data_IF_161705810142
#
_entry.id   IF_161705810142
#
_cell.length_a   1.000
_cell.length_b   1.000
_cell.length_c   1.000
_cell.angle_alpha   90.00
_cell.angle_beta   90.00
_cell.angle_gamma   90.00
#
_symmetry.space_group_name_H-M   'P 1'
#
loop_
_entity.id
_entity.type
_entity.pdbx_description
1 polymer ?
#
# COMPACT_ATOMS: atom_id res chain seq x y z
N UNK A 1 33.19 -3.61 -18.69
CA UNK A 1 32.05 -4.45 -17.57
C UNK A 1 30.91 -3.67 -17.36
N UNK A 2 30.55 -2.81 -17.91
CA UNK A 2 29.40 -1.87 -17.36
C UNK A 2 28.16 -1.98 -18.17
N UNK A 3 27.85 -3.07 -19.13
CA UNK A 3 26.63 -3.19 -20.20
C UNK A 3 26.11 -4.44 -19.19
N UNK A 4 26.43 -5.89 -18.77
CA UNK A 4 25.52 -6.26 -17.84
C UNK A 4 24.33 -5.84 -17.04
N UNK A 5 25.13 -5.19 -16.06
CA UNK A 5 24.60 -4.66 -14.95
C UNK A 5 23.52 -3.73 -14.97
N UNK A 6 23.64 -2.44 -16.38
CA UNK A 6 22.80 -1.72 -16.60
C UNK A 6 21.84 -2.56 -17.06
N UNK A 7 21.67 -3.62 -17.73
CA UNK A 7 20.33 -4.56 -18.31
C UNK A 7 19.39 -5.15 -16.99
N UNK A 8 20.10 -5.89 -16.17
CA UNK A 8 19.78 -6.50 -15.03
C UNK A 8 18.82 -5.35 -14.20
N UNK A 9 19.45 -3.84 -14.34
CA UNK A 9 18.64 -2.59 -13.53
C UNK A 9 17.42 -2.74 -13.97
N UNK A 10 17.22 -2.59 -15.65
CA UNK A 10 16.49 -2.26 -16.46
C UNK A 10 15.17 -3.46 -16.19
N UNK A 11 15.68 -4.43 -16.38
CA UNK A 11 15.04 -5.70 -16.33
C UNK A 11 14.08 -6.03 -14.84
N UNK A 12 15.15 -5.51 -13.60
CA UNK A 12 14.28 -5.39 -12.46
C UNK A 12 13.45 -4.30 -12.24
N UNK A 13 13.65 -2.68 -12.93
CA UNK A 13 12.65 -1.82 -13.01
C UNK A 13 11.19 -2.03 -13.57
N UNK A 14 11.44 -2.67 -14.84
CA UNK A 14 9.79 -3.17 -15.75
C UNK A 14 9.90 -4.39 -15.02
N UNK A 15 10.24 -5.39 -14.38
CA UNK A 15 9.59 -6.46 -13.55
C UNK A 15 8.74 -6.10 -12.14
N UNK A 16 9.85 -5.04 -12.01
CA UNK A 16 8.69 -4.15 -10.67
C UNK A 16 7.66 -3.38 -11.13
N UNK A 17 7.51 -2.74 -11.95
CA UNK A 17 6.48 -1.63 -12.47
C UNK A 17 5.43 -2.48 -13.81
N UNK A 18 5.63 -3.84 -13.83
CA UNK A 18 4.73 -4.37 -14.15
C UNK A 18 3.94 -6.01 -13.46
N UNK A 19 4.70 -6.12 -12.35
CA UNK A 19 3.98 -7.31 -11.60
C UNK A 19 3.19 -6.55 -10.37
N UNK A 20 3.84 -5.03 -10.15
CA UNK A 20 2.93 -3.78 -9.35
C UNK A 20 1.14 -3.66 -9.75
N UNK A 21 1.42 -3.11 -10.82
CA UNK A 21 -0.37 -3.47 -11.23
C UNK A 21 -1.24 -4.41 -10.97
N UNK A 22 -0.37 -5.62 -11.70
CA UNK A 22 -0.98 -6.85 -11.73
C UNK A 22 -1.58 -7.55 -9.94
N UNK A 23 -0.89 -6.76 -8.97
CA UNK A 23 -0.90 -7.38 -7.87
C UNK A 23 -1.93 -6.21 -7.14
N UNK A 24 -2.48 -5.21 -8.08
CA UNK A 24 -3.77 -4.50 -7.19
C UNK A 24 -4.68 -4.57 -7.97
N UNK A 25 -4.81 -5.02 -9.14
CA UNK A 25 -5.90 -5.40 -9.95
C UNK A 25 -7.11 -6.80 -8.73
N UNK A 26 -8.13 -5.77 -8.04
CA UNK A 26 -9.12 -5.57 -7.51
C UNK A 26 -8.48 -6.07 -5.44
N UNK A 27 -8.08 -5.35 -5.22
CA UNK A 27 -7.98 -4.15 -3.82
C UNK A 27 -8.72 -2.82 -3.82
N UNK A 28 -9.07 -3.53 -2.44
CA UNK A 28 -9.79 -2.11 -1.99
C UNK A 28 -9.00 -1.43 -0.88
N UNK A 29 -8.78 -0.39 -0.52
CA UNK A 29 -8.14 0.42 0.60
C UNK A 29 -9.16 1.44 1.47
N UNK A 30 -9.65 1.28 2.54
CA UNK A 30 -9.79 2.05 3.59
C UNK A 30 -8.81 2.86 4.27
N UNK A 31 -8.22 3.99 4.51
CA UNK A 31 -7.80 4.67 4.95
C UNK A 31 -8.70 5.55 6.13
N UNK A 32 -8.26 5.49 7.27
CA UNK A 32 -9.18 6.21 8.51
C UNK A 32 -7.64 6.45 9.40
N UNK A 33 -7.89 7.37 10.24
CA UNK A 33 -7.35 7.72 11.49
C UNK A 33 -7.88 7.58 12.59
N UNK A 34 -7.36 7.31 13.63
CA UNK A 34 -7.27 6.64 14.89
C UNK A 34 -7.48 7.97 15.96
N UNK A 35 -8.55 7.74 17.11
CA UNK A 35 -9.70 6.98 16.98
C UNK A 35 -10.62 7.43 15.38
N UNK A 36 -10.90 5.22 14.79
CA UNK A 36 -11.89 5.43 13.85
C UNK A 36 -12.86 6.84 14.17
N UNK A 37 -12.70 7.68 12.92
CA UNK A 37 -13.83 8.32 12.48
C UNK A 37 -15.32 7.35 12.36
N UNK A 38 -15.93 7.36 13.51
CA UNK A 38 -16.79 5.90 13.56
C UNK A 38 -18.33 7.26 13.29
N UNK A 39 -19.19 6.16 12.31
CA UNK A 39 -20.44 6.77 11.80
C UNK A 39 -21.37 5.90 12.82
N UNK A 40 -22.60 6.36 12.89
CA UNK A 40 -23.66 5.47 13.57
C UNK A 40 -23.82 4.31 12.15
N UNK A 41 -24.24 2.87 12.52
CA UNK A 41 -24.53 2.51 11.67
C UNK A 41 -25.95 2.30 10.57
N UNK A 42 -25.60 2.18 9.46
CA UNK A 42 -27.02 2.55 8.24
C UNK A 42 -28.21 1.31 9.05
N UNK A 43 -29.74 1.87 8.99
CA UNK A 43 -30.47 1.07 9.64
C UNK A 43 -30.51 -0.05 8.60
N UNK A 44 -30.06 -0.47 7.56
CA UNK A 44 -30.01 -2.04 6.64
C UNK A 44 -28.90 -2.56 7.22
N UNK A 45 -27.85 -2.62 7.92
CA UNK A 45 -26.73 -2.50 8.44
C UNK A 45 -27.15 -3.20 9.90
N UNK A 46 -27.97 -2.97 10.41
CA UNK A 46 -28.69 -3.64 11.48
C UNK A 46 -29.05 -5.07 11.72
N UNK A 47 -29.33 -5.49 10.63
CA UNK A 47 -29.25 -7.36 9.87
C UNK A 47 -28.12 -7.67 9.47
N UNK A 48 -27.17 -7.07 9.10
CA UNK A 48 -25.80 -7.25 8.76
C UNK A 48 -25.09 -8.65 9.93
N UNK A 49 -24.58 -9.53 8.91
CA UNK A 49 -23.98 -10.81 10.26
C UNK A 49 -22.77 -10.01 10.57
N UNK A 50 -22.50 -10.28 11.44
CA UNK A 50 -21.26 -9.84 12.50
C UNK A 50 -20.09 -11.35 12.31
N UNK A 51 -19.39 -10.92 11.81
CA UNK A 51 -17.87 -12.03 11.94
C UNK A 51 -17.48 -12.77 13.39
N UNK A 52 -17.65 -13.64 13.57
CA UNK A 52 -16.93 -14.16 14.68
C UNK A 52 -15.29 -13.59 15.13
N UNK A 53 -14.82 -13.47 14.03
CA UNK A 53 -13.38 -13.28 14.20
C UNK A 53 -13.00 -11.73 14.11
N UNK A 54 -12.62 -11.14 15.24
CA UNK A 54 -12.08 -9.65 15.26
C UNK A 54 -10.83 -9.61 14.32
N UNK A 55 -10.15 -8.58 13.70
CA UNK A 55 -9.61 -8.35 13.03
C UNK A 55 -8.21 -7.26 13.68
N UNK A 56 -6.93 -8.25 13.67
CA UNK A 56 -6.46 -7.79 14.52
C UNK A 56 -4.75 -7.09 13.50
N UNK A 57 -4.39 -6.27 14.03
CA UNK A 57 -3.23 -5.74 13.18
C UNK A 57 -1.86 -6.65 13.12
N UNK A 58 -2.04 -6.50 11.89
CA UNK A 58 -1.04 -7.52 11.51
C UNK A 58 -1.22 -8.78 10.66
N UNK A 59 -2.38 -9.30 11.23
CA UNK A 59 -3.04 -10.26 11.03
C UNK A 59 -4.13 -10.65 9.70
N UNK A 60 -3.29 -11.01 8.56
CA UNK A 60 -4.41 -11.09 7.70
C UNK A 60 -5.24 -12.26 7.86
N UNK A 61 -6.29 -12.34 7.77
CA UNK A 61 -7.52 -12.99 7.47
C UNK A 61 -8.38 -12.96 6.22
N UNK A 62 -8.33 -14.38 5.76
CA UNK A 62 -9.08 -14.77 4.91
C UNK A 62 -10.45 -15.15 5.28
N UNK A 63 -11.59 -14.34 4.32
CA UNK A 63 -13.02 -14.56 4.96
C UNK A 63 -13.72 -15.25 3.16
N UNK A 64 -15.54 -15.26 3.63
CA UNK A 64 -15.84 -15.15 2.51
C UNK A 64 -16.90 -14.82 2.56
N UNK A 65 -17.23 -13.76 1.09
CA UNK A 65 -18.95 -13.94 1.60
C UNK A 65 -19.81 -14.13 0.60
N UNK A 66 -20.65 -14.94 0.88
CA UNK A 66 -22.15 -15.44 -0.09
C UNK A 66 -22.72 -14.36 -0.61
N UNK A 67 -22.25 -14.53 -1.91
CA UNK A 67 -23.57 -12.87 -3.09
C UNK A 67 -24.49 -14.07 -4.16
N UNK A 68 -25.28 -13.53 -4.17
CA UNK A 68 -26.65 -13.84 -5.08
C UNK A 68 -26.48 -13.71 -6.41
N UNK A 69 -26.20 -13.89 -7.40
CA UNK A 69 -26.27 -13.08 -9.13
C UNK A 69 -27.87 -12.26 -8.95
N UNK A 70 -27.64 -11.41 -9.69
CA UNK A 70 -28.54 -10.16 -9.86
C UNK A 70 -29.06 -10.15 -8.67
N UNK A 71 -28.28 -9.78 -7.62
CA UNK A 71 -28.80 -9.05 -6.13
C UNK A 71 -28.87 -7.54 -5.94
N UNK A 72 -29.81 -7.03 -6.16
CA UNK A 72 -29.81 -5.36 -5.94
C UNK A 72 -28.98 -5.25 -4.90
N UNK A 73 -29.37 -5.47 -4.06
CA UNK A 73 -29.45 -5.48 -2.36
C UNK A 73 -27.97 -5.58 -1.69
N UNK A 74 -26.99 -4.74 -1.53
CA UNK A 74 -25.50 -5.31 -1.26
C UNK A 74 -25.43 -6.18 0.17
N UNK A 75 -24.87 -7.48 0.37
CA UNK A 75 -24.64 -8.28 1.32
C UNK A 75 -23.52 -7.50 2.27
N UNK A 76 -24.00 -7.13 3.28
CA UNK A 76 -23.45 -6.51 4.48
C UNK A 76 -22.79 -7.48 5.56
N UNK A 77 -21.44 -7.37 5.76
CA UNK A 77 -20.85 -7.68 6.61
C UNK A 77 -20.07 -7.18 8.06
N UNK A 78 -20.35 -7.50 9.39
CA UNK A 78 -19.55 -6.36 9.82
C UNK A 78 -18.61 -7.28 10.78
N UNK A 79 -17.43 -6.71 10.92
CA UNK A 79 -16.21 -7.22 11.25
C UNK A 79 -15.80 -6.46 12.85
N UNK A 80 -15.36 -6.98 13.79
CA UNK A 80 -14.77 -6.03 15.22
C UNK A 80 -13.30 -5.38 14.36
N UNK A 81 -12.86 -4.62 14.85
CA UNK A 81 -11.42 -4.33 14.80
C UNK A 81 -10.73 -4.05 16.16
N UNK A 82 -9.33 -4.74 16.31
CA UNK A 82 -9.19 -4.94 17.48
C UNK A 82 -7.60 -3.72 16.92
N UNK A 83 -7.88 -2.55 17.57
CA UNK A 83 -7.12 -1.65 17.67
C UNK A 83 -5.86 -1.45 18.04
N UNK A 84 -6.27 -1.76 19.59
CA UNK A 84 -4.84 -1.86 19.95
C UNK A 84 -3.76 -2.70 20.54
N UNK A 85 -3.72 -3.58 19.27
CA UNK A 85 -2.70 -4.48 18.83
C UNK A 85 -0.95 -4.17 19.43
N UNK A 86 -0.24 -5.37 19.72
CA UNK A 86 0.88 -4.80 20.52
C UNK A 86 1.99 -4.12 19.60
N UNK A 87 2.11 -2.91 19.84
CA UNK A 87 2.93 -1.86 19.09
C UNK A 87 4.22 -2.28 18.31
N UNK A 88 4.43 -1.86 17.49
CA UNK A 88 5.88 -3.05 16.79
C UNK A 88 7.21 -2.25 17.60
N UNK A 89 8.37 -2.72 17.30
CA UNK A 89 9.30 -2.95 18.21
C UNK A 89 10.49 -1.94 17.42
N UNK A 90 11.36 -0.94 18.37
CA UNK A 90 12.81 -0.26 17.65
C UNK A 90 12.15 0.46 16.54
N UNK A 91 12.61 1.16 15.55
CA UNK A 91 12.54 2.31 15.14
C UNK A 91 11.09 2.98 14.91
N UNK A 92 10.30 1.41 14.30
CA UNK A 92 9.04 1.49 13.70
C UNK A 92 7.87 1.99 15.17
N UNK A 93 8.38 1.31 16.28
CA UNK A 93 7.54 1.47 17.81
C UNK A 93 7.83 2.81 18.02
N UNK A 94 9.08 3.72 17.64
CA UNK A 94 9.06 4.82 18.69
C UNK A 94 8.44 5.96 17.08
N UNK A 95 8.08 5.71 16.03
CA UNK A 95 7.45 6.27 15.04
C UNK A 95 6.06 6.55 15.73
N UNK A 96 5.38 5.34 15.93
CA UNK A 96 4.24 4.65 16.17
C UNK A 96 3.89 5.48 17.25
N UNK A 97 4.56 5.65 18.30
CA UNK A 97 4.32 6.62 19.73
C UNK A 97 4.37 8.05 19.28
N UNK A 98 5.34 8.52 18.90
CA UNK A 98 4.89 9.72 17.58
C UNK A 98 4.12 10.20 17.76
N UNK A 99 3.45 9.73 16.43
CA UNK A 99 2.10 9.87 15.68
C UNK A 99 1.08 9.93 16.98
N UNK A 100 1.31 8.80 17.61
CA UNK A 100 -0.04 8.75 18.54
C UNK A 100 0.20 9.86 19.66
N UNK A 101 0.87 10.29 20.53
CA UNK A 101 1.15 11.55 20.78
C UNK A 101 0.71 12.69 19.81
N UNK A 102 1.16 13.06 18.76
CA UNK A 102 0.84 13.97 18.15
C UNK A 102 -0.90 14.30 17.62
N UNK A 103 -1.91 12.86 17.57
CA UNK A 103 -2.83 12.32 17.03
C UNK A 103 -3.29 11.82 15.55
N UNK A 104 -2.14 11.70 15.11
CA UNK A 104 -1.73 11.68 13.77
C UNK A 104 -2.10 10.24 13.35
N UNK A 105 -2.26 9.27 14.03
CA UNK A 105 -2.41 8.00 14.00
C UNK A 105 -3.28 7.10 12.68
N UNK A 106 -2.82 6.95 11.90
CA UNK A 106 -3.68 6.35 10.73
C UNK A 106 -3.64 5.03 10.39
N UNK A 107 -4.65 4.62 10.14
CA UNK A 107 -4.57 3.10 9.57
C UNK A 107 -5.53 2.76 8.41
N UNK A 108 -4.50 1.60 7.72
CA UNK A 108 -5.25 1.53 6.43
C UNK A 108 -6.10 -0.18 6.97
N UNK A 109 -7.06 -0.01 6.33
CA UNK A 109 -7.98 -1.55 6.10
C UNK A 109 -7.45 -2.02 4.30
N UNK A 110 -6.97 -3.20 4.48
CA UNK A 110 -6.90 -3.49 2.56
C UNK A 110 -7.05 -4.64 2.45
N UNK A 111 -8.55 -4.78 1.90
CA UNK A 111 -9.27 -5.55 1.49
C UNK A 111 -8.60 -6.12 -0.31
N UNK A 112 -8.13 -7.48 -0.45
CA UNK A 112 -8.14 -8.09 -1.55
C UNK A 112 -9.08 -9.78 -2.07
N UNK A 113 -9.13 -9.14 -3.65
CA UNK A 113 -10.45 -10.73 -3.57
C UNK A 113 -9.50 -11.05 -5.31
N UNK A 114 -10.09 -12.26 -5.83
CA UNK A 114 -9.72 -12.92 -6.92
C UNK A 114 -10.54 -12.19 -7.88
N UNK A 115 -9.50 -12.09 -8.98
CA UNK A 115 -10.17 -11.44 -10.26
C UNK A 115 -10.96 -12.56 -10.93
N UNK A 116 -11.07 -13.56 -10.59
CA UNK A 116 -11.93 -14.62 -11.14
C UNK A 116 -13.63 -14.21 -10.59
N UNK A 117 -13.78 -13.42 -9.69
CA UNK A 117 -15.14 -13.19 -8.73
C UNK A 117 -15.10 -11.63 -9.07
N UNK A 118 -15.67 -10.72 -9.95
CA UNK A 118 -15.60 -9.52 -10.07
C UNK A 118 -16.95 -8.93 -9.02
N UNK A 119 -16.19 -8.09 -7.84
CA UNK A 119 -17.06 -8.19 -7.05
C UNK A 119 -16.94 -6.24 -6.81
N UNK A 120 -17.77 -5.39 -6.10
CA UNK A 120 -17.77 -4.14 -5.77
C UNK A 120 -17.68 -4.25 -4.53
N UNK A 121 -16.29 -3.85 -3.73
CA UNK A 121 -16.63 -3.52 -2.29
C UNK A 121 -16.62 -2.07 -1.97
N UNK A 122 -17.40 -2.04 -0.57
CA UNK A 122 -17.39 -0.59 0.01
C UNK A 122 -16.85 -0.59 1.47
N UNK A 123 -16.31 -0.07 2.02
CA UNK A 123 -15.63 0.09 3.26
C UNK A 123 -16.16 1.07 4.00
N UNK A 124 -16.04 0.85 5.65
CA UNK A 124 -16.75 1.98 5.96
C UNK A 124 -16.49 1.52 7.54
N UNK A 125 -15.94 2.37 8.48
CA UNK A 125 -16.03 2.47 10.10
C UNK A 125 -17.54 2.91 10.46
N UNK A 126 -17.42 2.39 11.42
CA UNK A 126 -19.57 2.22 12.22
C UNK A 126 -18.79 1.69 13.88
N UNK A 127 -19.80 2.23 14.21
CA UNK A 127 -20.06 2.02 15.60
C UNK A 127 -20.47 0.46 16.09
N UNK A 128 -20.25 -0.25 17.16
CA UNK A 128 -20.62 -1.27 17.58
C UNK A 128 -22.34 -1.44 17.01
N UNK A 129 -23.11 -2.07 16.53
CA UNK A 129 -24.41 -2.52 16.65
C UNK A 129 -25.03 -3.07 18.43
N UNK A 130 -25.86 -2.95 18.61
CA UNK A 130 -26.25 -2.94 20.04
C UNK A 130 -26.58 -4.85 19.97
N UNK A 131 -26.09 -5.31 19.45
CA UNK A 131 -26.28 -6.97 19.11
C UNK A 131 -24.82 -7.35 18.72
N UNK A 132 -24.07 -6.89 19.05
CA UNK A 132 -22.75 -7.01 18.85
C UNK A 132 -21.82 -7.56 20.12
N UNK A 133 -21.19 -8.62 20.26
CA UNK A 133 -20.60 -9.35 21.38
C UNK A 133 -19.80 -8.35 22.22
N UNK A 134 -18.89 -6.81 21.07
CA UNK A 134 -18.22 -6.62 21.50
C UNK A 134 -18.17 -5.03 21.14
N UNK A 135 -19.48 -4.81 22.04
CA UNK A 135 -19.57 -2.71 21.80
C UNK A 135 -18.20 -1.82 21.97
N UNK A 136 -17.23 -2.11 22.70
CA UNK A 136 -16.59 -1.24 22.74
C UNK A 136 -15.61 -0.95 21.71
N UNK A 137 -15.66 -2.04 20.87
CA UNK A 137 -14.76 -1.89 19.60
C UNK A 137 -15.53 -1.62 18.18
N UNK A 138 -14.64 -0.92 17.88
CA UNK A 138 -15.29 0.14 16.88
C UNK A 138 -15.38 -1.35 15.37
N UNK A 139 -16.37 -1.02 14.48
CA UNK A 139 -16.65 -2.16 13.85
C UNK A 139 -16.55 -1.47 11.89
N UNK A 140 -15.93 -2.65 11.28
CA UNK A 140 -16.14 -2.34 10.02
C UNK A 140 -16.83 -3.00 9.34
N UNK A 141 -17.63 -2.15 8.60
CA UNK A 141 -18.32 -2.39 7.38
C UNK A 141 -18.05 -2.92 6.60
N UNK A 142 -18.58 -4.07 5.94
CA UNK A 142 -18.26 -4.25 4.17
C UNK A 142 -19.38 -4.49 3.46
N UNK A 143 -19.71 -3.73 2.71
CA UNK A 143 -20.89 -3.82 1.26
C UNK A 143 -20.45 -4.19 0.46
N UNK A 144 -20.87 -5.54 0.11
CA UNK A 144 -20.10 -6.06 -1.02
C UNK A 144 -21.55 -6.54 -2.36
N UNK A 145 -21.11 -6.08 -3.23
CA UNK A 145 -22.23 -6.31 -4.78
C UNK A 145 -21.37 -6.75 -6.04
N UNK A 146 -22.42 -7.70 -6.42
CA UNK A 146 -21.68 -8.73 -7.31
C UNK A 146 -21.62 -7.71 -8.48
N UNK A 147 -20.01 -7.75 -9.47
CA UNK A 147 -20.00 -6.66 -10.47
C UNK A 147 -19.77 -7.83 -11.53
N UNK A 148 -20.27 -9.31 -11.59
CA UNK A 148 -20.04 -9.88 -13.04
C UNK A 148 -21.82 -9.90 -13.72
N UNK A 149 -22.00 -10.30 -15.11
CA UNK A 149 -22.89 -10.30 -15.71
C UNK A 149 -22.66 -11.62 -16.39
N UNK A 150 -23.54 -12.37 -15.72
CA UNK A 150 -23.90 -13.85 -16.24
C UNK A 150 -25.16 -14.12 -17.02
N UNK A 151 -25.29 -14.52 -18.05
CA UNK A 151 -26.30 -15.11 -18.69
C UNK A 151 -27.44 -15.98 -18.44
N UNK A 152 -26.95 -16.30 -17.18
CA UNK A 152 -27.38 -17.44 -16.42
C UNK A 152 -28.32 -17.42 -14.58
N UNK A 153 -29.70 -17.78 -14.50
CA UNK A 153 -30.29 -17.47 -13.57
C UNK A 153 -29.66 -17.76 -12.46
N UNK A 154 -29.73 -17.28 -11.03
CA UNK A 154 -29.88 -17.27 -9.65
C UNK A 154 -28.50 -18.28 -9.33
N UNK A 155 -27.13 -17.84 -9.40
CA UNK A 155 -26.27 -19.25 -9.04
C UNK A 155 -25.77 -18.04 -7.44
N UNK A 156 -25.59 -18.86 -6.74
CA UNK A 156 -24.95 -18.28 -5.47
C UNK A 156 -23.66 -18.78 -5.32
N UNK A 157 -22.59 -17.42 -5.42
CA UNK A 157 -21.21 -17.50 -4.84
C UNK A 157 -20.61 -17.40 -3.77
N UNK A 158 -19.77 -18.04 -3.12
CA UNK A 158 -18.89 -18.24 -2.36
C UNK A 158 -17.64 -17.13 -2.94
N UNK A 159 -17.02 -15.91 -2.78
CA UNK A 159 -16.06 -14.80 -2.89
C UNK A 159 -15.45 -14.79 -1.70
N UNK A 160 -13.96 -15.33 -1.66
CA UNK A 160 -13.26 -15.57 -0.74
C UNK A 160 -12.67 -14.00 -0.97
N UNK A 161 -12.44 -13.36 0.16
CA UNK A 161 -11.25 -12.07 -0.03
C UNK A 161 -10.25 -12.16 1.31
N UNK A 162 -9.15 -11.55 1.48
CA UNK A 162 -7.66 -11.34 2.59
C UNK A 162 -8.48 -9.99 3.03
N UNK A 163 -8.46 -9.85 4.02
CA UNK A 163 -8.65 -8.36 5.30
C UNK A 163 -7.21 -8.61 5.96
N UNK A 164 -6.81 -7.06 5.85
CA UNK A 164 -5.74 -7.00 6.50
C UNK A 164 -5.92 -5.70 7.37
N UNK A 165 -4.95 -5.43 8.65
CA UNK A 165 -5.39 -3.99 9.26
C UNK A 165 -3.81 -3.64 9.49
N UNK A 166 -3.59 -2.82 8.53
CA UNK A 166 -1.91 -2.40 8.81
C UNK A 166 -1.74 -0.70 8.82
N UNK A 167 -0.95 0.16 10.20
CA UNK A 167 -0.47 1.46 9.73
C UNK A 167 0.15 2.00 9.07
N UNK A 168 -0.08 3.10 8.97
CA UNK A 168 0.28 3.96 7.78
C UNK A 168 1.20 4.87 8.09
N UNK A 169 2.05 5.04 7.51
CA UNK A 169 3.68 5.89 8.04
C UNK A 169 4.00 6.81 6.79
N UNK A 170 4.43 8.02 7.14
CA UNK A 170 5.05 8.99 6.25
C UNK A 170 4.00 9.86 5.10
N UNK A 171 2.54 9.63 5.96
CA UNK A 171 1.88 10.51 4.79
C UNK A 171 1.09 9.86 4.18
N UNK A 172 0.98 8.15 3.64
CA UNK A 172 -0.07 7.71 2.91
C UNK A 172 0.24 5.97 2.88
N UNK A 173 1.12 5.72 3.00
CA UNK A 173 2.16 4.61 2.86
C UNK A 173 1.83 3.38 3.63
N UNK A 174 1.33 2.58 3.29
CA UNK A 174 0.67 1.18 4.55
C UNK A 174 2.36 0.95 4.61
N UNK A 175 2.00 0.17 5.97
CA UNK A 175 3.58 -0.21 6.40
C UNK A 175 3.63 -1.53 5.53
N UNK A 176 3.23 -2.28 4.93
CA UNK A 176 3.42 -3.87 4.44
C UNK A 176 4.50 -3.05 2.63
N UNK A 177 4.01 -1.64 2.76
CA UNK A 177 4.81 -1.16 1.27
C UNK A 177 6.10 -0.24 1.37
N UNK A 178 6.58 -0.39 2.89
CA UNK A 178 7.80 0.25 3.10
C UNK A 178 8.45 -0.08 2.61
N UNK A 179 9.00 -1.81 2.72
CA UNK A 179 10.40 -2.37 1.84
C UNK A 179 10.51 -1.71 0.57
N UNK A 180 9.25 -1.93 -0.12
CA UNK A 180 9.13 -1.48 -2.12
C UNK A 180 10.21 0.47 -1.53
N UNK A 181 9.06 1.11 -1.11
CA UNK A 181 9.39 2.17 -0.75
C UNK A 181 11.14 2.89 -0.75
N UNK A 182 11.35 2.03 0.58
CA UNK A 182 12.87 2.24 0.63
C UNK A 182 14.31 1.53 -0.64
N UNK A 183 13.18 0.15 -0.84
CA UNK A 183 14.65 0.35 -2.30
C UNK A 183 14.48 0.89 -3.29
N UNK A 184 13.46 1.57 -3.58
CA UNK A 184 13.11 2.55 -4.91
C UNK A 184 13.71 3.81 -4.55
N UNK A 185 13.81 4.09 -3.04
CA UNK A 185 14.27 5.12 -3.03
C UNK A 185 15.90 5.31 -2.65
N UNK A 186 16.43 3.91 -2.12
CA UNK A 186 17.98 3.39 -2.72
C UNK A 186 18.23 3.36 -3.90
N UNK A 187 17.30 2.73 -5.03
CA UNK A 187 17.95 2.93 -5.98
C UNK A 187 17.85 4.40 -6.92
N UNK A 188 16.73 5.47 -6.52
CA UNK A 188 16.87 6.55 -7.08
C UNK A 188 18.40 7.66 -6.33
N UNK A 189 18.78 6.99 -5.08
CA UNK A 189 19.93 7.42 -4.58
C UNK A 189 21.01 7.08 -5.06
N UNK A 190 21.17 6.09 -5.78
CA UNK A 190 22.39 5.06 -6.52
C UNK A 190 22.55 5.97 -7.60
N UNK A 191 21.35 5.71 -8.61
CA UNK A 191 21.49 6.46 -9.84
C UNK A 191 21.80 8.01 -9.82
N UNK A 192 21.23 8.56 -8.71
CA UNK A 192 21.54 10.70 -8.57
C UNK A 192 23.39 10.20 -8.38
N UNK A 193 23.66 9.63 -7.05
CA UNK A 193 25.29 9.65 -7.06
C UNK A 193 26.15 9.46 -7.82
N UNK A 194 25.70 8.00 -8.35
CA UNK A 194 26.82 7.71 -9.54
C UNK A 194 26.22 8.64 -10.98
N UNK A 195 25.51 9.00 -11.19
CA UNK A 195 24.76 10.40 -12.46
C UNK A 195 25.36 11.66 -12.31
N UNK A 196 25.75 12.08 -11.12
CA UNK A 196 26.87 13.60 -10.92
C UNK A 196 28.00 13.27 -10.62
N UNK A 197 28.32 11.76 -9.90
CA UNK A 197 29.73 11.83 -9.37
C UNK A 197 30.42 11.27 -11.14
N UNK A 198 29.63 10.88 -12.20
CA UNK A 198 30.66 10.60 -13.35
C UNK A 198 30.25 12.10 -14.05
N UNK A 199 29.38 12.51 -14.02
CA UNK A 199 29.38 14.13 -14.79
C UNK A 199 30.70 14.85 -14.05
N UNK A 200 30.77 15.35 -12.50
CA UNK A 200 32.02 15.62 -12.45
C UNK A 200 33.07 15.33 -12.54
N UNK A 201 33.08 13.89 -12.75
CA UNK A 201 34.76 13.53 -13.22
C UNK A 201 35.28 13.97 -14.98
N UNK A 202 33.85 14.19 -16.00
CA UNK A 202 34.29 13.91 -16.84
C UNK A 202 34.25 15.67 -17.35
N UNK A 203 33.92 16.61 -16.54
CA UNK A 203 34.38 18.20 -16.44
C UNK A 203 35.65 18.34 -16.16
N UNK A 204 35.50 17.56 -14.84
CA UNK A 204 37.24 17.32 -14.49
C UNK A 204 38.36 17.21 -15.18
N UNK A 205 37.85 15.79 -16.58
CA UNK A 205 38.84 15.82 -17.20
C UNK A 205 39.12 16.79 -18.28
N UNK A 206 37.97 17.19 -18.60
CA UNK A 206 38.22 18.55 -19.68
C UNK A 206 38.65 19.78 -19.13
N UNK A 207 38.11 20.41 -18.13
CA UNK A 207 39.33 20.99 -17.61
C UNK A 207 41.02 20.71 -17.23
N UNK A 208 41.21 19.43 -16.83
CA UNK A 208 42.88 19.08 -16.86
C UNK A 208 43.35 19.49 -18.10
N UNK A 209 42.83 18.80 -19.24
CA UNK A 209 42.55 18.45 -20.62
C UNK A 209 43.17 20.22 -21.54
N UNK A 210 42.30 20.96 -21.04
CA UNK A 210 42.23 22.46 -21.61
C UNK A 210 43.31 23.30 -20.73
N UNK A 211 43.96 22.54 -19.32
CA UNK A 211 44.88 23.51 -18.82
C UNK A 211 46.23 22.86 -19.50
N UNK A 212 46.43 21.88 -19.63
CA UNK A 212 47.40 20.66 -20.44
C UNK A 212 47.81 21.66 -21.75
N UNK A 213 46.72 21.55 -22.61
CA UNK A 213 46.75 22.67 -23.77
C UNK A 213 47.05 23.67 -23.84
N UNK A 214 46.63 24.47 -22.64
CA UNK A 214 47.23 25.83 -22.96
C UNK A 214 48.89 25.92 -22.23
N UNK A 215 48.85 24.94 -21.31
CA UNK A 215 50.11 25.36 -20.87
C UNK A 215 51.61 25.27 -22.13
N UNK A 216 50.74 23.81 -22.77
CA UNK A 216 52.42 23.67 -24.04
C UNK A 216 52.37 24.77 -25.38
N UNK A 217 50.95 25.62 -25.16
CA UNK A 217 51.09 26.84 -26.49
C UNK A 217 51.80 28.04 -25.69
N UNK A 218 51.77 28.29 -24.69
CA UNK A 218 53.45 28.88 -23.78
C UNK A 218 54.17 28.77 -24.03
N UNK A 219 54.19 27.48 -23.62
CA UNK A 219 56.06 27.22 -24.28
C UNK A 219 56.74 27.29 -25.36
N UNK A 220 55.39 27.16 -26.86
CA UNK A 220 56.05 26.68 -28.42
C UNK A 220 56.26 28.53 -28.42
N UNK A 221 55.57 29.47 -27.58
CA UNK A 221 55.65 30.96 -28.30
C UNK A 221 56.56 31.55 -27.33
N UNK A 222 57.46 30.58 -26.08
CA UNK A 222 58.76 31.05 -25.64
C UNK A 222 59.84 30.54 -26.39
N UNK A 223 60.09 29.56 -27.47
CA UNK A 223 60.55 29.24 -28.07
C UNK A 223 61.70 29.66 -29.38
N UNK A 224 60.79 30.76 -29.67
CA UNK A 224 60.77 31.52 -30.46
C UNK A 224 61.38 32.81 -30.35
#
# INVERSE_FOLDING_TARGET
>A
MLHPLARLRAASLVLLATLTPLALGNTEILVSRLPFELADLPKAAHSASVSPHILELYSPQTLSIRLTEGQDVPTELIIPLDAAGKAPTGLLGRLDRLERAMGLEMRTVRLSWPASHPTTFHLSTHRAPSSSPDPSLPHLLISATPSFVSPSCDQTLYVPFTILLEPIHFGGVPESTLPFVLVLVGLVGVMGVSGVAGGMGRWLEELAEADWKLGRAGEDEKAD
#
